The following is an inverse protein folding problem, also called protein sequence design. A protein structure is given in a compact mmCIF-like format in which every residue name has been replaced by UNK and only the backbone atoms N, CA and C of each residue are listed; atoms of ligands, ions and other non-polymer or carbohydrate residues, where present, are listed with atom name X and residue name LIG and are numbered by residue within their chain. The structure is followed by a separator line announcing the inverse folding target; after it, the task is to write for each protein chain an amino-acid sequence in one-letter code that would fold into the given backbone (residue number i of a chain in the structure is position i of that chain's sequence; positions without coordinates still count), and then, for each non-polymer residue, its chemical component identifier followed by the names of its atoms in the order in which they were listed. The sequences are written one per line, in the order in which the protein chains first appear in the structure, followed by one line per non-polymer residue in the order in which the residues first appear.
data_IF_182389187426
#
_entry.id   IF_182389187426
#
_cell.length_a   1.000
_cell.length_b   1.000
_cell.length_c   1.000
_cell.angle_alpha   90.00
_cell.angle_beta   90.00
_cell.angle_gamma   90.00
#
_symmetry.space_group_name_H-M   'P 1'
#
loop_
_entity.id
_entity.type
_entity.pdbx_description
1 polymer ?
#
# COMPACT_ATOMS: atom_id res chain seq x y z
N UNK A 1 6.01 -45.86 12.92
CA UNK A 1 5.55 -44.14 11.79
C UNK A 1 6.21 -43.70 12.52
N UNK A 2 7.03 -42.12 12.22
CA UNK A 2 7.52 -41.21 12.87
C UNK A 2 6.61 -40.25 12.88
N UNK A 3 6.86 -39.61 13.94
CA UNK A 3 5.85 -38.11 14.25
C UNK A 3 6.01 -37.40 13.56
N UNK A 4 4.63 -37.03 12.86
CA UNK A 4 4.43 -35.22 12.33
C UNK A 4 5.08 -34.44 13.07
N UNK A 5 6.32 -33.46 12.01
CA UNK A 5 7.01 -32.47 12.59
C UNK A 5 6.23 -31.23 13.01
N UNK A 6 6.34 -30.72 13.70
CA UNK A 6 5.55 -28.99 14.08
C UNK A 6 5.63 -28.30 12.75
N UNK A 7 6.18 -28.06 11.77
CA UNK A 7 5.79 -27.77 10.66
C UNK A 7 4.63 -27.90 9.74
N UNK A 8 4.85 -29.50 9.71
CA UNK A 8 3.78 -30.10 9.11
C UNK A 8 2.70 -29.61 9.51
N UNK A 9 2.47 -29.73 10.70
CA UNK A 9 1.02 -29.43 11.35
C UNK A 9 0.41 -28.06 11.03
N UNK A 10 1.34 -27.32 10.72
CA UNK A 10 0.68 -25.52 10.97
C UNK A 10 -0.35 -25.77 9.50
N UNK A 11 0.09 -26.50 8.65
CA UNK A 11 -1.11 -26.48 6.85
C UNK A 11 -2.35 -26.86 7.35
N UNK A 12 -2.50 -27.38 8.20
CA UNK A 12 -4.00 -27.70 8.62
C UNK A 12 -5.03 -26.97 9.05
N UNK A 13 -4.68 -25.85 9.38
CA UNK A 13 -5.74 -24.88 9.60
C UNK A 13 -6.50 -25.28 11.38
N UNK A 14 -5.77 -25.65 11.88
CA UNK A 14 -5.82 -25.92 13.26
C UNK A 14 -5.66 -24.66 14.16
N UNK A 15 -4.46 -24.97 15.26
CA UNK A 15 -4.64 -23.68 16.59
C UNK A 15 -3.58 -22.87 15.75
N UNK A 16 -2.94 -22.77 14.69
CA UNK A 16 -1.69 -22.23 13.79
C UNK A 16 -2.93 -21.07 12.96
N UNK A 17 -3.82 -21.18 13.34
CA UNK A 17 -4.55 -19.58 12.43
C UNK A 17 -4.15 -18.78 12.93
N UNK A 18 -4.72 -17.20 11.78
CA UNK A 18 -4.28 -15.78 12.39
C UNK A 18 -5.41 -15.55 13.76
N UNK A 19 -5.23 -15.22 14.72
CA UNK A 19 -6.14 -14.38 15.49
C UNK A 19 -6.98 -12.99 15.11
N UNK A 20 -7.23 -13.27 14.04
CA UNK A 20 -8.08 -11.71 13.45
C UNK A 20 -9.21 -10.56 14.07
N UNK A 21 -9.88 -11.36 15.55
CA UNK A 21 -11.34 -10.73 15.52
C UNK A 21 -11.55 -9.66 15.75
N UNK A 22 -10.08 -8.87 16.58
CA UNK A 22 -9.36 -7.37 16.37
C UNK A 22 -9.07 -6.46 15.66
N UNK A 23 -9.01 -7.14 14.56
CA UNK A 23 -8.64 -6.56 12.70
C UNK A 23 -9.33 -5.66 12.14
N UNK A 24 -9.12 -4.08 12.66
CA UNK A 24 -9.92 -3.13 11.68
C UNK A 24 -10.22 -3.52 10.04
N UNK A 25 -9.42 -4.38 9.54
CA UNK A 25 -9.83 -4.57 8.46
C UNK A 25 -8.75 -5.34 7.26
N UNK A 26 -8.62 -5.41 6.04
CA UNK A 26 -7.79 -5.49 5.16
C UNK A 26 -7.19 -4.26 4.69
N UNK A 27 -6.66 -3.93 5.00
CA UNK A 27 -5.96 -2.32 4.14
C UNK A 27 -5.72 -2.79 2.43
N UNK A 28 -5.89 -1.88 1.77
CA UNK A 28 -5.87 -2.10 0.01
C UNK A 28 -6.00 -0.42 -0.08
N UNK A 29 -5.40 -0.36 -1.31
CA UNK A 29 -5.79 0.74 -1.97
C UNK A 29 -7.07 0.45 -2.37
N UNK A 30 -7.99 1.68 -3.34
CA UNK A 30 -9.23 1.65 -3.79
C UNK A 30 -9.18 0.76 -4.97
N UNK A 31 -10.03 0.57 -5.35
CA UNK A 31 -10.20 0.15 -6.77
C UNK A 31 -10.31 0.59 -7.72
N UNK A 32 -9.26 0.12 -8.91
CA UNK A 32 -9.57 1.06 -10.21
C UNK A 32 -10.64 1.26 -10.94
N UNK A 33 -10.74 2.43 -10.75
CA UNK A 33 -12.07 2.85 -11.70
C UNK A 33 -11.60 3.99 -12.31
N UNK A 34 -12.65 4.62 -12.92
CA UNK A 34 -12.66 5.38 -14.83
C UNK A 34 -12.32 6.67 -13.77
N UNK A 35 -11.90 7.18 -12.77
CA UNK A 35 -11.59 8.57 -12.54
C UNK A 35 -10.06 8.21 -12.25
N UNK A 36 -9.42 6.99 -11.68
CA UNK A 36 -7.81 6.65 -11.51
C UNK A 36 -7.22 6.46 -12.22
N UNK A 37 -7.87 6.03 -13.65
CA UNK A 37 -7.14 5.69 -14.53
C UNK A 37 -6.82 7.11 -15.68
N UNK A 38 -7.81 8.05 -15.58
CA UNK A 38 -8.00 9.37 -16.77
C UNK A 38 -7.57 10.20 -15.95
N UNK A 39 -7.61 10.42 -14.76
CA UNK A 39 -8.05 11.74 -13.61
C UNK A 39 -7.33 11.38 -12.61
N UNK A 40 -7.89 11.64 -11.13
CA UNK A 40 -7.57 12.01 -10.13
C UNK A 40 -9.00 11.58 -9.18
N UNK A 41 -9.26 11.22 -7.83
CA UNK A 41 -9.84 11.34 -6.90
C UNK A 41 -9.54 12.06 -6.07
N UNK A 42 -9.91 12.67 -5.30
CA UNK A 42 -9.69 13.14 -4.10
C UNK A 42 -10.64 12.45 -3.04
N UNK A 43 -9.60 12.26 -1.93
CA UNK A 43 -10.17 11.56 -0.69
C UNK A 43 -9.94 12.43 0.37
N UNK A 44 -10.19 12.59 1.57
CA UNK A 44 -9.83 12.89 2.98
C UNK A 44 -9.46 11.78 3.85
N UNK A 45 -8.35 12.42 4.62
CA UNK A 45 -8.16 11.52 6.01
C UNK A 45 -9.00 11.87 6.73
N UNK A 46 -10.03 10.52 7.18
CA UNK A 46 -10.90 11.26 8.52
C UNK A 46 -9.92 10.53 10.27
N UNK A 47 -9.44 9.42 9.93
CA UNK A 47 -8.67 8.52 11.07
C UNK A 47 -7.58 8.30 10.91
N UNK A 48 -6.66 8.22 12.02
CA UNK A 48 -5.14 7.33 11.74
C UNK A 48 -5.48 6.37 12.71
N UNK A 49 -5.93 5.18 12.23
CA UNK A 49 -5.77 3.90 13.56
C UNK A 49 -4.47 3.11 14.08
N UNK A 50 -4.61 2.48 14.66
CA UNK A 50 -3.69 1.19 14.73
C UNK A 50 -4.41 0.14 14.50
N UNK A 51 -3.92 -0.86 13.83
CA UNK A 51 -4.52 -2.03 13.95
C UNK A 51 -3.91 -3.58 14.57
N UNK A 52 -4.84 -4.28 15.35
CA UNK A 52 -4.03 -4.65 16.24
C UNK A 52 -3.32 -6.41 15.24
N UNK A 53 -2.18 -6.67 15.64
CA UNK A 53 -0.97 -7.68 14.52
C UNK A 53 -0.37 -7.01 13.06
N UNK A 54 -0.41 -5.37 13.41
CA UNK A 54 0.39 -4.68 12.48
C UNK A 54 0.71 -3.81 13.31
N UNK A 55 2.45 -3.13 12.83
CA UNK A 55 3.07 -2.50 13.39
C UNK A 55 2.64 -0.80 12.30
N UNK A 56 2.44 -0.81 11.12
CA UNK A 56 2.05 0.38 10.55
C UNK A 56 0.69 0.81 10.67
N UNK A 57 0.93 1.90 10.93
CA UNK A 57 -0.81 2.27 11.30
C UNK A 57 -1.63 2.41 9.84
N UNK A 58 -3.12 2.01 10.07
CA UNK A 58 -3.70 2.11 9.65
C UNK A 58 -4.73 3.61 8.81
N UNK A 59 -4.56 4.10 7.68
CA UNK A 59 -5.44 6.08 7.46
C UNK A 59 -6.23 5.13 7.10
N UNK A 60 -7.82 5.72 7.72
CA UNK A 60 -9.26 5.66 7.11
C UNK A 60 -9.47 6.97 5.62
N UNK A 61 -9.25 6.70 4.64
CA UNK A 61 -9.74 7.16 3.76
C UNK A 61 -11.16 7.44 3.14
N UNK A 62 -11.47 8.67 3.11
CA UNK A 62 -12.98 8.84 2.68
C UNK A 62 -12.95 9.47 1.31
N UNK A 63 -13.57 8.84 0.70
CA UNK A 63 -13.91 9.04 -1.01
C UNK A 63 -15.45 9.40 -1.18
N UNK A 64 -15.50 10.39 -2.24
CA UNK A 64 -16.83 10.40 -2.13
C UNK A 64 -16.96 9.26 -3.84
N UNK A 65 -17.97 8.58 -3.45
CA UNK A 65 -18.60 7.64 -4.86
C UNK A 65 -18.82 8.36 -5.95
N UNK A 66 -18.01 8.14 -7.41
CA UNK A 66 -18.65 8.88 -8.54
C UNK A 66 -19.90 8.93 -9.13
N UNK A 67 -20.56 7.78 -9.13
CA UNK A 67 -21.32 7.31 -8.99
C UNK A 67 -22.93 7.04 -8.76
N UNK A 68 -22.72 6.93 -7.67
CA UNK A 68 -23.86 7.44 -6.27
C UNK A 68 -23.66 8.39 -5.44
N UNK A 69 -24.89 8.83 -4.69
CA UNK A 69 -24.86 9.97 -3.51
C UNK A 69 -24.18 9.02 -2.67
N UNK A 70 -22.88 8.91 -2.44
CA UNK A 70 -22.08 7.72 -1.47
C UNK A 70 -21.17 7.50 -0.74
N UNK A 71 -20.79 7.94 0.22
CA UNK A 71 -19.09 8.04 0.63
C UNK A 71 -18.93 6.61 0.48
N UNK A 72 -17.84 6.22 0.14
CA UNK A 72 -17.03 5.22 0.20
C UNK A 72 -15.43 5.07 1.22
N UNK A 73 -15.54 4.24 2.26
CA UNK A 73 -14.63 3.92 3.06
C UNK A 73 -13.55 3.29 2.61
N UNK A 74 -12.13 3.53 2.78
CA UNK A 74 -11.31 2.92 2.72
C UNK A 74 -10.55 2.77 3.49
N UNK A 75 -9.61 1.73 4.00
CA UNK A 75 -8.32 0.98 4.67
C UNK A 75 -7.40 1.36 3.94
N UNK A 76 -6.42 2.48 4.18
CA UNK A 76 -4.88 2.64 3.91
C UNK A 76 -3.70 2.40 4.47
N UNK A 77 -2.67 1.77 4.30
CA UNK A 77 -1.65 1.85 4.67
C UNK A 77 -1.20 3.23 5.25
N UNK A 78 -0.82 3.89 6.59
CA UNK A 78 -0.76 5.31 6.77
C UNK A 78 0.86 5.16 5.92
N UNK A 79 1.41 6.41 5.40
CA UNK A 79 2.86 6.47 4.79
C UNK A 79 2.79 7.65 6.41
N UNK A 80 4.61 7.96 6.22
CA UNK A 80 4.86 8.78 7.32
C UNK A 80 4.31 9.99 6.60
N UNK A 81 4.23 11.19 7.82
CA UNK A 81 4.00 12.44 7.14
C UNK A 81 2.45 12.45 7.06
N UNK A 82 1.91 11.79 7.27
CA UNK A 82 -0.03 11.76 6.52
C UNK A 82 -0.27 12.03 8.47
N UNK A 83 -1.53 12.56 7.80
CA UNK A 83 -2.27 13.32 9.28
C UNK A 83 -3.57 13.94 9.05
N UNK A 84 -4.25 13.37 10.27
CA UNK A 84 -6.16 13.62 9.98
C UNK A 84 -6.43 15.10 9.53
N UNK A 85 -7.20 15.00 8.34
CA UNK A 85 -8.11 16.13 7.87
C UNK A 85 -7.29 16.23 6.57
N UNK A 86 -6.04 15.17 6.11
CA UNK A 86 -5.54 15.83 4.84
C UNK A 86 -6.16 15.28 3.78
N UNK A 87 -5.98 15.98 2.59
CA UNK A 87 -6.37 15.70 1.31
C UNK A 87 -5.66 14.34 0.97
N UNK A 88 -5.89 13.47 0.39
CA UNK A 88 -5.21 12.27 -0.39
C UNK A 88 -6.10 12.19 -1.86
N UNK A 89 -4.91 12.99 -3.06
CA UNK A 89 -5.11 12.05 -3.97
C UNK A 89 -4.62 10.82 -5.17
N UNK A 90 -5.60 10.05 -5.33
CA UNK A 90 -5.59 9.00 -5.83
C UNK A 90 -5.46 9.23 -7.40
N UNK A 91 -4.73 8.99 -8.47
CA UNK A 91 -5.09 8.71 -10.02
C UNK A 91 -3.61 9.34 -10.95
N UNK A 92 -4.00 9.22 -12.22
CA UNK A 92 -3.11 9.46 -13.16
C UNK A 92 -2.32 10.59 -12.92
N UNK A 93 -3.54 11.96 -12.95
CA UNK A 93 -2.97 12.76 -13.07
C UNK A 93 -3.03 13.70 -11.92
N UNK A 94 -2.51 12.80 -10.40
CA UNK A 94 -2.32 12.93 -9.40
C UNK A 94 -1.06 13.85 -9.05
N UNK A 95 -1.03 15.26 -7.92
CA UNK A 95 0.32 15.93 -8.06
C UNK A 95 1.25 14.64 -7.19
N UNK A 96 2.72 14.83 -7.15
CA UNK A 96 3.65 14.05 -6.44
C UNK A 96 4.07 14.62 -4.93
N UNK A 97 3.49 13.94 -4.19
CA UNK A 97 3.07 14.77 -2.53
C UNK A 97 2.99 13.43 -2.12
N UNK A 98 3.41 13.12 -0.68
CA UNK A 98 3.26 12.10 0.59
C UNK A 98 1.86 11.71 0.43
N UNK A 99 1.54 10.57 0.49
CA UNK A 99 0.34 9.83 0.62
C UNK A 99 -0.53 9.43 -0.55
N UNK A 100 -0.22 11.06 -1.57
CA UNK A 100 -0.98 10.49 -2.99
C UNK A 100 -0.63 8.98 -3.46
N UNK A 101 -1.62 8.10 -4.37
CA UNK A 101 -1.46 7.01 -4.67
C UNK A 101 -1.43 7.69 -6.51
N UNK A 102 -0.41 7.31 -6.85
CA UNK A 102 -0.47 7.60 -8.97
C UNK A 102 0.34 6.01 -9.18
N UNK A 103 0.44 6.15 -10.91
CA UNK A 103 0.74 5.20 -11.27
C UNK A 103 2.41 5.34 -11.69
N UNK A 104 3.13 4.06 -11.25
CA UNK A 104 4.73 4.25 -10.84
C UNK A 104 5.44 4.53 -12.09
N UNK A 105 4.88 4.59 -13.66
CA UNK A 105 5.25 4.79 -14.73
C UNK A 105 5.23 6.93 -14.69
N UNK A 106 4.36 7.53 -14.03
CA UNK A 106 4.11 9.05 -13.73
C UNK A 106 5.06 9.45 -12.52
N UNK A 107 5.59 8.20 -12.15
CA UNK A 107 6.58 9.49 -10.73
C UNK A 107 7.94 9.31 -11.49
N UNK A 108 8.88 10.11 -11.53
CA UNK A 108 10.12 10.07 -11.52
C UNK A 108 11.25 9.22 -10.48
N UNK A 109 12.29 8.52 -11.67
CA UNK A 109 13.23 7.95 -11.22
C UNK A 109 13.74 8.88 -9.45
N UNK A 110 13.71 7.81 -9.07
CA UNK A 110 14.66 8.15 -7.39
C UNK A 110 13.43 7.71 -6.13
N UNK A 111 12.18 8.03 -6.84
CA UNK A 111 11.20 7.69 -6.04
C UNK A 111 10.34 7.25 -5.18
N UNK A 112 10.90 7.35 -3.71
CA UNK A 112 10.48 6.59 -2.53
C UNK A 112 8.91 5.90 -2.54
N UNK A 113 8.90 4.96 -2.88
CA UNK A 113 6.93 4.43 -2.28
C UNK A 113 6.63 3.44 -1.44
N UNK A 114 5.66 3.33 -1.16
CA UNK A 114 4.93 2.08 -0.22
C UNK A 114 3.73 1.87 -1.15
N UNK A 115 3.16 0.58 -0.44
CA UNK A 115 1.48 0.02 -0.54
C UNK A 115 1.74 -0.44 -2.50
N UNK A 116 3.30 -0.90 -3.02
CA UNK A 116 3.06 -1.10 -4.59
C UNK A 116 2.32 -2.25 -4.69
N UNK A 117 1.75 -1.94 -6.01
CA UNK A 117 0.51 -2.67 -6.76
C UNK A 117 1.77 -4.09 -7.34
N UNK A 118 2.12 -5.57 -7.68
CA UNK A 118 2.25 -6.11 -8.19
C UNK A 118 1.70 -6.31 -9.73
N UNK A 119 0.52 -6.58 -9.72
CA UNK A 119 -0.59 -6.91 -10.49
C UNK A 119 -1.26 -4.89 -10.52
N UNK A 120 -1.18 -4.66 -11.88
CA UNK A 120 -2.73 -3.70 -12.08
C UNK A 120 -3.95 -3.67 -11.41
N UNK A 121 -4.49 -3.22 -10.45
CA UNK A 121 -5.43 -3.15 -9.32
C UNK A 121 -5.19 -4.27 -8.34
N UNK A 122 -4.11 -4.60 -8.08
CA UNK A 122 -3.92 -5.84 -7.00
C UNK A 122 -4.14 -4.90 -5.99
N UNK A 123 -4.40 -3.85 -5.88
CA UNK A 123 -4.74 -3.29 -4.88
C UNK A 123 -3.92 -2.47 -3.79
N UNK A 124 -2.68 -3.51 -4.03
CA UNK A 124 -1.48 -3.22 -3.12
C UNK A 124 -0.63 -4.37 -2.69
N UNK A 125 0.23 -4.59 -2.55
CA UNK A 125 0.77 -6.20 -1.93
C UNK A 125 2.31 -6.00 -1.59
N UNK A 126 2.95 -4.89 -2.15
CA UNK A 126 4.41 -4.53 -2.02
C UNK A 126 4.61 -3.71 -0.95
N UNK A 127 5.89 -3.65 -0.15
CA UNK A 127 6.27 -2.47 0.92
C UNK A 127 4.81 -1.92 1.64
N UNK A 128 4.45 -2.87 2.50
CA UNK A 128 3.34 -2.75 3.28
C UNK A 128 3.75 -2.84 4.77
N UNK A 129 4.82 -2.96 5.32
CA UNK A 129 4.92 -3.21 6.48
C UNK A 129 5.79 -1.76 7.26
N UNK A 130 6.09 -1.65 8.61
CA UNK A 130 6.34 -0.53 9.47
C UNK A 130 7.61 -0.38 8.61
N UNK A 131 8.32 1.21 8.17
CA UNK A 131 9.49 1.52 7.95
C UNK A 131 9.74 0.74 6.45
N UNK A 132 9.30 -0.24 6.00
CA UNK A 132 9.59 -0.46 4.60
C UNK A 132 8.59 0.10 3.52
N UNK A 133 10.36 0.69 2.04
CA UNK A 133 9.68 1.35 1.26
C UNK A 133 10.10 0.62 0.02
N UNK A 134 9.71 0.72 -1.15
CA UNK A 134 10.55 0.72 -2.62
C UNK A 134 11.30 1.71 -2.89
N UNK A 135 11.75 1.71 -4.20
CA UNK A 135 12.54 2.51 -5.07
C UNK A 135 11.94 2.38 -6.39
N UNK A 136 11.71 3.49 -6.78
CA UNK A 136 11.78 3.32 -8.77
C UNK A 136 12.71 3.68 -9.18
N UNK A 137 13.56 2.81 -9.81
CA UNK A 137 15.01 3.18 -10.12
C UNK A 137 15.10 3.51 -11.78
N UNK A 138 14.25 2.51 -12.87
CA UNK A 138 14.21 3.23 -13.75
C UNK A 138 12.79 3.12 -14.96
N UNK A 139 12.58 3.72 -15.79
CA UNK A 139 11.25 3.53 -16.48
C UNK A 139 12.09 2.93 -18.24
N UNK A 140 11.00 2.38 -18.46
CA UNK A 140 11.30 1.81 -20.17
C UNK A 140 10.30 2.37 -20.96
N UNK A 141 9.81 3.71 -21.35
CA UNK A 141 8.70 3.69 -21.71
C UNK A 141 7.68 2.59 -23.20
N UNK A 142 8.93 2.26 -24.07
CA UNK A 142 8.98 1.55 -25.10
C UNK A 142 7.86 0.39 -24.31
N UNK A 143 8.78 -0.64 -23.32
CA UNK A 143 7.61 -1.94 -23.23
C UNK A 143 6.70 -1.35 -21.87
N UNK A 144 6.11 -0.43 -21.73
CA UNK A 144 5.67 0.33 -20.41
C UNK A 144 5.81 -0.32 -19.50
N UNK A 145 7.04 -0.45 -19.01
CA UNK A 145 7.27 -1.29 -17.74
C UNK A 145 8.31 -0.32 -17.04
N UNK A 146 8.17 -0.52 -15.82
CA UNK A 146 8.76 0.11 -14.50
C UNK A 146 9.83 -1.23 -13.53
N UNK A 147 11.51 -0.27 -13.57
CA UNK A 147 12.40 -1.20 -12.73
C UNK A 147 11.95 -0.58 -11.31
N UNK A 148 11.72 -1.48 -10.17
CA UNK A 148 11.27 -1.22 -8.70
C UNK A 148 12.61 -2.16 -8.10
N UNK A 149 13.17 -1.47 -6.83
CA UNK A 149 13.90 -1.57 -5.84
C UNK A 149 12.99 -2.16 -4.77
N UNK A 150 12.64 -3.54 -4.45
CA UNK A 150 12.36 -4.01 -2.97
C UNK A 150 12.95 -3.53 -1.69
N UNK A 151 12.02 -3.60 -0.88
CA UNK A 151 12.69 -3.55 0.33
C UNK A 151 13.47 -4.64 0.47
N UNK A 152 13.48 -6.00 -0.13
CA UNK A 152 14.66 -7.24 0.29
C UNK A 152 15.52 -6.81 -0.66
N UNK A 153 15.81 -5.94 -1.49
CA UNK A 153 17.14 -5.63 -2.43
C UNK A 153 16.67 -6.09 -3.62
N UNK A 154 15.82 -6.90 -3.66
CA UNK A 154 15.59 -7.63 -5.35
C UNK A 154 14.95 -6.32 -6.34
N UNK A 155 15.75 -6.43 -7.43
CA UNK A 155 15.22 -5.58 -7.82
C UNK A 155 13.99 -6.28 -9.36
N UNK A 156 12.73 -5.86 -9.05
CA UNK A 156 11.47 -6.36 -9.77
C UNK A 156 11.57 -5.42 -10.74
N UNK A 157 11.16 -6.01 -11.82
CA UNK A 157 10.40 -5.24 -13.29
C UNK A 157 8.56 -5.11 -12.85
N UNK A 158 7.81 -4.09 -12.86
CA UNK A 158 6.62 -4.19 -13.00
C UNK A 158 5.95 -3.37 -13.72
N UNK A 159 4.46 -3.52 -14.32
CA UNK A 159 4.01 -2.68 -15.29
C UNK A 159 3.71 -1.30 -14.82
N UNK A 160 4.19 -0.44 -15.62
CA UNK A 160 3.88 1.38 -15.20
C UNK A 160 2.28 2.02 -14.96
N UNK A 161 1.94 0.88 -15.37
CA UNK A 161 0.64 1.52 -15.08
C UNK A 161 0.02 0.48 -13.28
N UNK A 162 0.99 -0.27 -12.82
CA UNK A 162 0.80 -0.42 -11.37
C UNK A 162 0.75 1.25 -10.58
N UNK A 163 0.01 1.02 -9.69
CA UNK A 163 -0.54 1.90 -8.91
C UNK A 163 0.79 1.83 -7.27
N UNK A 164 1.32 2.85 -6.94
CA UNK A 164 2.01 2.95 -5.73
C UNK A 164 1.59 4.39 -4.92
N UNK A 165 1.62 4.08 -3.45
CA UNK A 165 1.41 5.34 -3.00
C UNK A 165 3.41 6.32 -2.42
N UNK A 166 2.70 7.48 -2.59
CA UNK A 166 4.30 8.09 -2.07
C UNK A 166 4.44 8.17 -0.79
N UNK A 167 6.02 8.18 -1.03
CA UNK A 167 6.35 8.36 0.72
C UNK A 167 6.62 6.55 1.56
N UNK A 168 7.30 6.17 2.45
CA UNK A 168 7.46 5.00 3.50
C UNK A 168 6.27 4.74 4.29
N UNK A 169 6.18 3.50 4.62
CA UNK A 169 5.29 3.29 5.54
C UNK A 169 5.54 4.00 7.17
N UNK A 170 4.52 4.46 7.45
CA UNK A 170 4.85 4.99 8.85
C UNK A 170 5.05 3.58 10.04
N UNK A 171 5.50 3.69 10.94
CA UNK A 171 5.97 3.03 12.31
C UNK A 171 6.93 2.52 11.89
N UNK A 172 8.22 3.01 11.30
CA UNK A 172 10.01 2.86 11.49
C UNK A 172 9.98 2.38 12.97
N UNK A 173 10.10 3.79 13.83
CA UNK A 173 10.59 3.30 15.52
C UNK A 173 10.40 2.21 15.90
N UNK A 174 9.37 0.99 15.68
CA UNK A 174 9.27 0.04 16.31
C UNK A 174 10.76 -1.16 16.17
N UNK A 175 11.59 -0.83 15.44
CA UNK A 175 12.71 -1.99 15.34
C UNK A 175 14.06 -1.15 16.00
N UNK A 176 13.83 0.14 16.06
CA UNK A 176 15.19 1.44 16.19
C UNK A 176 15.23 1.46 17.94
N UNK A 177 13.98 0.55 18.95
CA UNK A 177 13.84 1.28 19.84
C UNK A 177 14.68 0.04 21.07
N UNK A 178 15.49 -0.83 20.24
CA UNK A 178 16.30 -2.33 20.40
C UNK A 178 17.51 -2.13 20.32
N UNK A 179 18.11 -0.95 20.67
CA UNK A 179 19.74 -1.07 20.50
C UNK A 179 20.25 -0.15 22.12
#
# INVERSE_FOLDING_TARGET
MGRVIRAQRKGAGSVFVSHTKNRKGKPALRAVDYAERHGYIKGVIKDIIHDPGRGAPLAIAYFRDPYRYKIKKELLVAAEGMYTGQFIYCGKKAHLTIGNVMPVGNMPEGTIVCNLEEKTGDRGKVARASGNYATVIAHNPDTKRTRVKLPSGCKKVIPSANRAMVGIVAGEAELTNLC
#
